data_IF_639994971319
#
_entry.id   IF_639994971319
#
_cell.length_a   1.000
_cell.length_b   1.000
_cell.length_c   1.000
_cell.angle_alpha   90.00
_cell.angle_beta   90.00
_cell.angle_gamma   90.00
#
_symmetry.space_group_name_H-M   'P 1'
#
loop_
_entity.id
_entity.type
_entity.pdbx_description
1 polymer ?
#
# COMPACT_ATOMS: atom_id res chain seq x y z
N UNK A 1 -5.30 43.02 5.55
CA UNK A 1 -5.03 42.89 7.11
C UNK A 1 -5.34 41.32 7.32
N UNK A 2 -5.15 41.24 8.43
CA UNK A 2 -5.98 39.62 9.07
C UNK A 2 -7.33 39.74 9.31
N UNK A 3 -7.64 38.09 8.70
CA UNK A 3 -9.18 38.18 9.31
C UNK A 3 -9.00 36.36 9.58
N UNK A 4 -10.19 36.10 10.34
CA UNK A 4 -10.59 34.98 10.53
C UNK A 4 -11.07 34.12 9.33
N UNK A 5 -10.18 32.94 9.00
CA UNK A 5 -10.88 32.11 8.22
C UNK A 5 -11.95 30.79 8.81
N UNK A 6 -11.63 30.20 10.24
CA UNK A 6 -12.68 29.48 10.63
C UNK A 6 -12.49 29.55 12.00
N UNK A 7 -13.85 29.09 12.77
CA UNK A 7 -13.44 29.09 14.32
C UNK A 7 -13.74 27.55 14.58
N UNK A 8 -13.33 27.08 15.55
CA UNK A 8 -13.78 25.87 15.96
C UNK A 8 -14.35 25.51 17.32
N UNK A 9 -15.65 26.12 17.20
CA UNK A 9 -16.57 26.05 18.55
C UNK A 9 -17.05 24.42 19.50
N UNK A 10 -16.55 23.56 18.47
CA UNK A 10 -16.98 22.10 18.85
C UNK A 10 -15.72 21.13 19.68
N UNK A 11 -15.01 21.67 19.39
CA UNK A 11 -13.46 21.42 19.98
C UNK A 11 -13.24 22.09 21.16
N UNK A 12 -13.62 22.56 21.91
CA UNK A 12 -12.49 22.95 22.80
C UNK A 12 -11.70 22.19 22.96
N UNK A 13 -10.62 23.22 23.69
CA UNK A 13 -9.12 22.24 23.84
C UNK A 13 -9.03 23.13 25.64
N UNK A 14 -9.06 21.50 26.10
CA UNK A 14 -8.81 21.68 27.27
C UNK A 14 -7.57 21.25 27.38
N UNK A 15 -6.56 21.80 28.57
CA UNK A 15 -4.90 21.95 29.15
C UNK A 15 -4.77 21.41 30.14
N UNK A 16 -3.94 20.47 30.57
CA UNK A 16 -3.69 19.70 31.96
C UNK A 16 -3.70 20.63 33.05
N UNK A 17 -3.84 22.03 33.21
CA UNK A 17 -3.33 23.00 33.78
C UNK A 17 -5.02 23.50 34.35
N UNK A 18 -6.41 22.71 33.31
CA UNK A 18 -7.64 23.23 33.48
C UNK A 18 -7.84 24.33 32.35
N UNK A 19 -7.36 24.84 32.15
CA UNK A 19 -7.77 25.99 30.82
C UNK A 19 -8.25 25.60 30.13
N UNK A 20 -9.30 26.36 29.18
CA UNK A 20 -10.15 26.07 28.14
C UNK A 20 -9.70 26.85 27.22
N UNK A 21 -9.53 26.30 26.18
CA UNK A 21 -9.23 27.82 24.82
C UNK A 21 -10.26 26.86 23.93
N UNK A 22 -10.83 27.79 23.13
CA UNK A 22 -11.46 28.01 21.30
C UNK A 22 -10.31 28.32 20.33
N UNK A 23 -10.38 27.63 19.42
CA UNK A 23 -9.37 27.71 18.29
C UNK A 23 -10.13 28.31 17.21
N UNK A 24 -9.19 29.59 16.96
CA UNK A 24 -9.55 29.84 15.34
C UNK A 24 -8.39 29.75 14.05
N UNK A 25 -8.34 29.93 13.11
CA UNK A 25 -7.77 30.11 12.52
C UNK A 25 -7.74 31.58 11.41
N UNK A 26 -6.49 32.06 11.47
CA UNK A 26 -6.62 33.29 11.17
C UNK A 26 -5.53 33.15 9.75
N UNK A 27 -5.63 34.59 8.97
CA UNK A 27 -4.90 34.64 7.84
C UNK A 27 -4.69 36.09 7.51
N UNK A 28 -3.68 36.51 6.68
CA UNK A 28 -3.45 37.42 5.94
C UNK A 28 -2.38 37.31 4.82
N UNK A 29 -2.39 38.09 3.38
CA UNK A 29 -1.72 38.50 2.46
C UNK A 29 -0.42 39.09 2.88
N UNK A 30 0.94 38.46 2.93
CA UNK A 30 1.93 39.47 2.98
C UNK A 30 2.34 39.90 1.82
N UNK A 31 3.18 40.97 1.97
CA UNK A 31 3.82 42.03 1.14
C UNK A 31 4.35 41.34 -0.33
N UNK A 32 5.02 40.21 -0.24
CA UNK A 32 5.09 39.30 -1.52
C UNK A 32 3.75 38.70 -2.06
N UNK A 33 3.09 38.87 -1.52
CA UNK A 33 1.67 38.50 -2.00
C UNK A 33 1.63 37.11 -1.93
N UNK A 34 2.47 36.34 -0.81
CA UNK A 34 2.12 34.83 -0.36
C UNK A 34 0.64 34.93 0.92
N UNK A 35 0.25 34.13 1.03
CA UNK A 35 -1.06 34.48 1.95
C UNK A 35 0.13 33.47 3.24
N UNK A 36 -0.10 33.99 4.58
CA UNK A 36 0.06 33.26 6.26
C UNK A 36 -1.44 33.16 6.74
N UNK A 37 -0.51 31.68 7.32
CA UNK A 37 -1.99 31.33 8.54
C UNK A 37 -1.08 31.04 9.47
N UNK A 38 -2.02 31.34 10.41
CA UNK A 38 -1.58 31.08 12.06
C UNK A 38 -3.30 30.90 12.74
N UNK A 39 -2.71 29.85 14.14
CA UNK A 39 -3.62 30.08 15.23
C UNK A 39 -4.24 30.64 16.04
N UNK A 40 -4.78 31.65 16.50
CA UNK A 40 -5.20 32.20 17.53
C UNK A 40 -5.82 31.00 18.43
N UNK A 41 -5.50 31.80 19.69
CA UNK A 41 -6.20 30.67 21.03
C UNK A 41 -7.34 31.15 22.39
N UNK A 42 -8.40 31.52 21.78
CA UNK A 42 -8.99 32.15 22.85
C UNK A 42 -9.53 31.82 24.06
N UNK A 43 -9.07 31.91 25.33
CA UNK A 43 -9.34 31.11 26.27
C UNK A 43 -11.13 31.97 26.53
N UNK A 44 -11.51 30.53 27.41
CA UNK A 44 -12.51 31.10 28.11
C UNK A 44 -12.89 31.71 29.64
N UNK A 45 -11.86 31.79 30.32
CA UNK A 45 -11.57 32.80 31.34
C UNK A 45 -11.14 34.16 30.97
N UNK A 46 -11.08 35.10 29.75
CA UNK A 46 -10.85 35.83 29.40
C UNK A 46 -9.90 36.33 29.54
N UNK A 47 -8.57 35.87 29.45
CA UNK A 47 -6.97 35.89 29.33
C UNK A 47 -6.98 36.10 28.33
N UNK A 48 -5.23 36.58 28.22
CA UNK A 48 -5.22 37.02 26.67
C UNK A 48 -5.13 35.27 25.52
N UNK A 49 -5.42 36.35 24.38
CA UNK A 49 -5.85 35.42 23.09
C UNK A 49 -4.22 34.61 23.13
N UNK A 50 -3.96 33.60 23.11
CA UNK A 50 -2.63 33.50 22.19
C UNK A 50 -2.91 33.00 20.96
N UNK A 51 -1.25 33.34 20.66
CA UNK A 51 -0.89 32.99 19.13
C UNK A 51 0.20 31.85 18.68
N UNK A 52 -0.37 31.02 18.04
CA UNK A 52 0.86 30.03 17.55
C UNK A 52 1.80 31.37 16.35
N UNK A 53 2.66 30.63 16.23
CA UNK A 53 3.92 30.63 15.17
C UNK A 53 3.36 30.82 13.31
N UNK A 54 3.90 31.39 12.28
CA UNK A 54 2.84 30.48 11.52
C UNK A 54 2.72 29.40 10.99
N UNK A 55 1.82 28.50 10.69
CA UNK A 55 1.67 27.28 10.55
C UNK A 55 1.85 26.82 9.06
N UNK A 56 1.11 28.14 8.08
CA UNK A 56 1.72 27.44 6.54
C UNK A 56 1.75 28.46 5.86
N UNK A 57 2.21 28.85 4.54
CA UNK A 57 2.41 29.62 3.85
C UNK A 57 1.12 28.78 2.72
N UNK A 58 0.57 29.86 1.82
CA UNK A 58 0.06 29.46 0.57
C UNK A 58 -0.15 30.45 -0.45
N UNK A 59 0.33 30.27 -1.74
CA UNK A 59 0.21 30.90 -2.72
C UNK A 59 -1.05 31.65 -3.16
N UNK A 60 -2.15 31.23 -2.70
CA UNK A 60 -3.99 31.54 -2.81
C UNK A 60 -4.53 31.71 -1.68
N UNK A 61 -5.40 32.84 -1.84
CA UNK A 61 -6.35 33.03 -0.42
C UNK A 61 -7.30 31.31 0.07
N UNK A 62 -7.51 31.29 -1.50
CA UNK A 62 -8.80 29.63 -1.61
C UNK A 62 -7.71 28.57 -0.80
N UNK A 63 -6.61 28.78 -1.29
CA UNK A 63 -5.61 27.17 -0.84
C UNK A 63 -5.56 27.43 0.56
N UNK A 64 -5.58 28.22 1.37
CA UNK A 64 -5.84 28.95 3.13
C UNK A 64 -7.02 29.08 3.50
N UNK A 65 -7.94 29.08 2.82
CA UNK A 65 -8.86 28.72 3.61
C UNK A 65 -9.65 27.22 3.45
N UNK A 66 -8.88 26.28 2.72
CA UNK A 66 -9.31 25.21 2.39
C UNK A 66 -8.45 24.25 3.53
N UNK A 67 -7.04 25.27 3.57
CA UNK A 67 -6.31 24.43 5.17
C UNK A 67 -6.60 24.44 6.35
N UNK A 68 -7.57 25.99 6.42
CA UNK A 68 -8.50 26.01 7.62
C UNK A 68 -9.79 24.97 8.06
N UNK A 69 -10.18 25.25 6.65
CA UNK A 69 -11.25 24.36 6.76
C UNK A 69 -11.24 22.27 7.04
N UNK A 70 -9.57 22.22 6.90
CA UNK A 70 -8.88 20.86 6.61
C UNK A 70 -8.02 20.68 8.23
N UNK A 71 -8.46 21.68 9.35
CA UNK A 71 -7.45 20.92 10.35
C UNK A 71 -8.49 20.24 11.43
N UNK A 72 -7.53 19.33 12.12
CA UNK A 72 -8.03 18.36 13.09
C UNK A 72 -8.20 18.53 14.35
N UNK A 73 -9.26 18.00 15.27
CA UNK A 73 -9.03 18.41 16.46
C UNK A 73 -7.76 18.39 17.02
N UNK A 74 -7.01 17.05 16.79
CA UNK A 74 -5.34 16.44 16.96
C UNK A 74 -4.79 17.57 16.80
N UNK A 75 -5.07 17.99 15.44
CA UNK A 75 -3.35 18.84 15.18
C UNK A 75 -3.90 20.32 16.13
N UNK A 76 -5.22 21.08 16.49
CA UNK A 76 -5.19 21.69 17.36
C UNK A 76 -4.58 21.86 18.35
N UNK A 77 -4.69 20.78 18.98
CA UNK A 77 -4.30 20.23 20.75
C UNK A 77 -2.95 20.27 20.21
N UNK A 78 -2.33 19.38 19.45
CA UNK A 78 -0.63 19.98 19.09
C UNK A 78 -0.39 20.97 19.10
N UNK A 79 -0.73 22.10 17.91
CA UNK A 79 -0.30 23.06 18.17
C UNK A 79 -0.56 24.01 19.54
N UNK A 80 -1.70 23.95 20.23
CA UNK A 80 -1.56 24.58 21.46
C UNK A 80 -0.35 23.99 22.36
N UNK A 81 -0.26 22.85 22.55
CA UNK A 81 0.67 22.65 22.70
C UNK A 81 2.26 23.41 22.84
N UNK A 82 2.38 23.26 21.35
CA UNK A 82 3.61 24.11 21.10
C UNK A 82 3.87 25.67 21.25
N UNK A 83 2.45 26.14 21.35
CA UNK A 83 2.31 27.71 21.78
C UNK A 83 2.67 27.51 23.16
N UNK A 84 1.89 26.82 23.80
CA UNK A 84 2.51 26.93 25.69
C UNK A 84 3.92 26.99 26.06
N UNK A 85 4.35 25.44 25.20
CA UNK A 85 5.37 24.88 25.60
C UNK A 85 6.72 25.04 24.35
N UNK A 86 6.66 25.99 23.80
CA UNK A 86 8.00 26.14 22.37
C UNK A 86 9.16 24.62 22.49
N UNK A 87 8.47 23.87 21.51
CA UNK A 87 9.79 22.91 21.27
C UNK A 87 11.48 24.15 21.55
N UNK A 88 12.70 23.31 22.23
CA UNK A 88 13.54 23.82 21.76
C UNK A 88 14.17 23.91 20.35
N UNK A 89 14.85 25.13 19.71
CA UNK A 89 15.01 25.30 18.35
C UNK A 89 16.36 23.97 18.01
N UNK A 90 15.87 23.27 17.24
CA UNK A 90 16.87 22.36 16.35
C UNK A 90 17.68 23.34 15.88
N UNK A 91 18.96 23.37 16.03
CA UNK A 91 19.65 24.33 15.29
C UNK A 91 20.41 23.28 14.07
N UNK A 92 20.14 23.60 12.48
CA UNK A 92 20.79 22.46 11.56
C UNK A 92 20.41 20.99 12.13
N UNK A 93 19.65 20.46 11.21
CA UNK A 93 19.34 19.42 10.56
C UNK A 93 19.99 19.32 8.97
N UNK A 94 21.25 18.72 8.71
CA UNK A 94 21.55 18.69 7.70
C UNK A 94 20.34 18.51 6.51
N UNK A 95 19.98 19.33 5.45
CA UNK A 95 19.01 18.84 4.70
C UNK A 95 19.57 17.53 3.63
N UNK A 96 18.51 16.89 4.18
CA UNK A 96 18.59 15.38 3.46
C UNK A 96 17.93 15.32 2.36
N UNK A 97 18.34 15.33 1.17
CA UNK A 97 17.60 15.72 -0.38
C UNK A 97 17.67 13.67 -0.27
N UNK A 98 15.78 13.98 -0.96
CA UNK A 98 15.71 12.46 -1.44
C UNK A 98 16.58 12.22 -2.33
N UNK A 99 17.00 10.69 -2.36
CA UNK A 99 17.55 9.45 -2.86
C UNK A 99 16.94 9.55 -4.58
N UNK A 100 15.64 9.33 -4.17
CA UNK A 100 14.72 9.42 -5.30
C UNK A 100 14.19 10.43 -6.19
N UNK A 101 13.82 10.68 -7.08
CA UNK A 101 13.28 11.71 -7.34
C UNK A 101 12.09 11.29 -7.85
N UNK A 102 11.50 10.11 -8.01
CA UNK A 102 10.15 9.45 -8.19
C UNK A 102 9.63 8.21 -7.38
N UNK A 103 8.32 8.09 -7.15
CA UNK A 103 7.58 6.76 -6.28
C UNK A 103 8.54 5.83 -7.00
N UNK A 104 8.60 4.82 -6.05
CA UNK A 104 8.52 3.50 -6.51
C UNK A 104 7.94 2.80 -7.80
N UNK A 105 8.68 2.47 -8.12
CA UNK A 105 7.55 1.66 -10.03
C UNK A 105 6.52 1.00 -9.19
N UNK A 106 5.79 0.62 -10.12
CA UNK A 106 4.53 -0.26 -9.67
C UNK A 106 4.96 -1.80 -9.83
N UNK A 107 4.88 -2.55 -8.45
CA UNK A 107 5.17 -4.09 -8.63
C UNK A 107 4.68 -4.42 -9.10
N UNK A 108 4.84 -4.42 -10.41
CA UNK A 108 4.49 -5.85 -11.99
C UNK A 108 4.81 -6.85 -10.93
N UNK A 109 3.33 -7.41 -10.64
CA UNK A 109 3.48 -8.78 -10.27
C UNK A 109 4.34 -9.64 -11.30
N UNK A 110 5.83 -10.41 -10.40
CA UNK A 110 6.46 -11.41 -11.67
C UNK A 110 5.15 -11.84 -11.41
N UNK A 111 5.07 -11.83 -13.21
CA UNK A 111 4.13 -13.14 -13.42
C UNK A 111 4.76 -14.14 -13.24
N UNK A 112 4.37 -15.20 -12.44
CA UNK A 112 4.67 -16.01 -11.97
C UNK A 112 4.92 -17.23 -13.04
N UNK A 113 6.12 -17.20 -13.63
CA UNK A 113 6.45 -17.53 -15.05
C UNK A 113 7.95 -19.10 -14.72
N UNK A 114 7.77 -19.40 -13.30
CA UNK A 114 8.19 -20.13 -12.57
C UNK A 114 7.99 -21.37 -11.36
N UNK A 115 6.38 -21.06 -10.98
CA UNK A 115 5.99 -21.25 -9.76
C UNK A 115 4.80 -22.11 -10.17
N UNK A 116 4.07 -22.85 -11.52
CA UNK A 116 2.88 -23.23 -11.58
C UNK A 116 2.70 -24.91 -12.28
N UNK A 117 4.31 -25.65 -12.46
CA UNK A 117 3.90 -26.89 -12.92
C UNK A 117 4.45 -28.01 -11.56
N UNK A 118 3.84 -27.84 -10.27
CA UNK A 118 3.48 -28.88 -9.46
C UNK A 118 2.82 -30.20 -10.31
N UNK A 119 3.42 -31.21 -10.34
CA UNK A 119 2.53 -32.45 -10.89
C UNK A 119 1.44 -32.90 -9.73
N UNK A 120 0.24 -32.61 -9.86
CA UNK A 120 -1.26 -32.72 -9.21
C UNK A 120 -1.06 -34.52 -8.63
N UNK A 121 -0.70 -35.28 -9.36
CA UNK A 121 -0.48 -36.48 -8.75
C UNK A 121 1.14 -36.91 -9.50
N UNK A 122 1.57 -38.37 -8.63
CA UNK A 122 2.37 -39.04 -8.61
C UNK A 122 2.14 -40.11 -10.15
N UNK A 123 2.42 -40.43 -10.89
CA UNK A 123 1.56 -41.26 -12.58
C UNK A 123 2.38 -43.10 -11.39
N UNK A 124 3.55 -43.08 -11.19
CA UNK A 124 3.85 -44.48 -11.33
C UNK A 124 3.13 -44.65 -9.81
N UNK A 125 3.14 -44.19 -8.69
CA UNK A 125 2.12 -44.60 -6.98
C UNK A 125 1.13 -44.70 -7.85
N UNK A 126 0.30 -44.30 -8.68
CA UNK A 126 -1.36 -44.61 -9.24
C UNK A 126 -0.87 -45.73 -10.00
N UNK A 127 0.01 -45.65 -11.02
CA UNK A 127 0.10 -47.02 -11.81
C UNK A 127 0.19 -48.60 -10.57
N UNK A 128 1.16 -48.31 -9.75
CA UNK A 128 1.12 -49.37 -8.75
C UNK A 128 -0.06 -50.12 -8.59
N UNK A 129 -1.51 -49.10 -8.00
CA UNK A 129 -2.14 -49.14 -7.80
C UNK A 129 -3.14 -50.12 -8.91
N UNK A 130 -2.91 -50.35 -9.69
CA UNK A 130 -3.16 -50.43 -11.27
C UNK A 130 -3.53 -49.14 -12.32
N UNK A 131 -3.47 -50.21 -13.24
CA UNK A 131 -3.63 -49.13 -15.00
C UNK A 131 -4.61 -48.56 -15.08
N UNK A 132 -5.71 -48.89 -14.72
CA UNK A 132 -7.29 -48.44 -14.91
C UNK A 132 -7.28 -47.28 -14.23
N UNK A 133 -7.15 -47.63 -12.94
CA UNK A 133 -7.53 -46.24 -11.40
C UNK A 133 -6.24 -45.07 -12.70
N UNK A 134 -5.16 -45.34 -12.62
CA UNK A 134 -4.33 -43.95 -13.66
C UNK A 134 -5.42 -43.75 -14.88
N UNK A 135 -5.53 -44.41 -15.43
CA UNK A 135 -6.57 -43.86 -16.90
C UNK A 135 -8.05 -43.19 -16.45
N UNK A 136 -8.39 -43.52 -15.12
CA UNK A 136 -9.41 -42.67 -14.82
C UNK A 136 -9.30 -41.45 -14.54
N UNK A 137 -8.34 -41.51 -13.38
CA UNK A 137 -7.47 -40.14 -13.11
C UNK A 137 -6.96 -38.96 -13.79
N UNK A 138 -5.85 -39.61 -14.79
CA UNK A 138 -5.89 -39.30 -15.56
C UNK A 138 -6.59 -38.29 -17.01
N UNK A 139 -7.89 -39.00 -17.11
CA UNK A 139 -8.87 -38.41 -18.06
C UNK A 139 -10.06 -37.17 -17.47
N UNK A 140 -9.07 -37.10 -16.14
CA UNK A 140 -10.35 -35.88 -15.14
C UNK A 140 -9.10 -35.02 -14.75
N UNK A 141 -7.82 -34.89 -15.72
CA UNK A 141 -7.41 -33.74 -15.61
C UNK A 141 -7.50 -32.59 -16.53
N UNK A 142 -6.82 -31.70 -16.35
CA UNK A 142 -6.76 -30.41 -17.65
C UNK A 142 -5.52 -31.22 -18.13
N UNK A 143 -5.22 -30.52 -19.64
CA UNK A 143 -4.28 -30.83 -20.40
C UNK A 143 -3.15 -29.79 -19.73
N UNK A 144 -3.08 -29.06 -19.33
CA UNK A 144 -2.03 -27.69 -18.69
C UNK A 144 -1.46 -29.48 -17.57
N UNK A 145 -1.99 -29.99 -16.43
CA UNK A 145 -1.99 -30.72 -15.52
C UNK A 145 -0.96 -31.97 -16.05
N UNK A 146 -1.66 -32.55 -17.08
CA UNK A 146 -0.89 -34.00 -18.08
C UNK A 146 0.35 -33.29 -18.20
N UNK A 147 0.85 -31.54 -18.80
CA UNK A 147 1.95 -31.34 -19.08
C UNK A 147 2.73 -30.99 -18.41
N UNK A 148 2.49 -30.71 -16.98
CA UNK A 148 3.02 -30.67 -16.06
C UNK A 148 4.09 -32.11 -15.69
N UNK A 149 2.94 -33.54 -15.33
CA UNK A 149 3.02 -34.42 -15.13
C UNK A 149 4.34 -35.14 -16.22
N UNK A 150 4.22 -34.57 -17.23
CA UNK A 150 5.77 -35.17 -18.68
C UNK A 150 6.49 -34.78 -18.05
N UNK A 151 6.16 -33.26 -17.92
CA UNK A 151 7.79 -32.30 -17.05
C UNK A 151 8.16 -33.17 -16.09
N UNK A 152 7.14 -32.72 -15.19
CA UNK A 152 7.88 -33.29 -13.69
C UNK A 152 8.41 -34.39 -13.57
N UNK A 153 7.98 -35.73 -14.07
CA UNK A 153 8.36 -36.96 -14.16
C UNK A 153 9.61 -36.99 -15.19
N UNK A 154 9.80 -36.28 -16.16
CA UNK A 154 10.49 -36.70 -17.31
C UNK A 154 10.19 -37.63 -18.21
N UNK A 155 9.17 -37.86 -18.33
CA UNK A 155 8.50 -39.35 -19.28
C UNK A 155 8.64 -38.99 -20.35
N UNK A 156 9.80 -37.91 -21.04
CA UNK A 156 10.16 -38.15 -22.54
C UNK A 156 11.35 -37.82 -22.32
N UNK A 157 12.25 -38.44 -22.92
CA UNK A 157 13.64 -38.35 -23.40
C UNK A 157 13.04 -36.97 -24.64
N UNK A 158 14.45 -36.18 -24.25
CA UNK A 158 14.27 -34.89 -25.11
C UNK A 158 14.13 -34.99 -26.50
N UNK A 159 13.19 -35.18 -26.90
CA UNK A 159 13.40 -35.47 -28.68
C UNK A 159 12.21 -34.63 -29.09
N UNK A 160 12.10 -33.47 -29.01
CA UNK A 160 11.12 -33.06 -30.19
C UNK A 160 9.28 -33.35 -30.61
N UNK A 161 9.16 -33.22 -29.56
CA UNK A 161 7.59 -33.79 -29.20
C UNK A 161 7.24 -32.39 -28.98
N UNK A 162 6.70 -31.33 -29.70
CA UNK A 162 5.20 -30.32 -29.39
C UNK A 162 4.35 -30.77 -28.65
N UNK A 163 4.60 -30.92 -27.54
CA UNK A 163 3.22 -30.90 -25.89
C UNK A 163 2.08 -30.18 -26.51
N UNK A 164 2.40 -29.20 -27.13
CA UNK A 164 0.76 -28.09 -27.06
C UNK A 164 0.28 -28.56 -28.46
N UNK A 165 0.67 -29.52 -29.35
CA UNK A 165 0.16 -30.17 -30.27
C UNK A 165 -0.63 -31.43 -30.04
N UNK A 166 -0.46 -31.76 -28.77
CA UNK A 166 -1.18 -33.05 -28.59
C UNK A 166 -2.64 -32.81 -28.14
N UNK A 167 -3.24 -33.24 -28.33
CA UNK A 167 -4.68 -33.72 -27.53
C UNK A 167 -4.59 -34.27 -25.86
N UNK A 168 -5.81 -34.01 -25.47
CA UNK A 168 -5.41 -34.89 -23.88
C UNK A 168 -5.87 -36.20 -24.10
N UNK A 169 -6.16 -37.23 -24.97
CA UNK A 169 -6.10 -38.45 -24.84
C UNK A 169 -4.23 -39.18 -25.39
N UNK A 170 -4.24 -38.06 -26.42
CA UNK A 170 -2.31 -38.66 -26.99
C UNK A 170 -1.26 -38.25 -25.73
N UNK A 171 -1.68 -37.37 -25.08
CA UNK A 171 -1.32 -36.63 -23.31
C UNK A 171 -0.78 -38.21 -22.31
N UNK A 172 -2.44 -38.33 -22.42
CA UNK A 172 -2.62 -39.66 -21.48
C UNK A 172 -2.14 -40.74 -21.69
N UNK A 173 -2.51 -40.94 -23.24
CA UNK A 173 -1.47 -42.63 -23.73
C UNK A 173 -0.08 -42.04 -23.75
N UNK A 174 0.55 -41.29 -23.70
CA UNK A 174 2.04 -41.08 -23.27
C UNK A 174 2.14 -41.31 -22.15
N UNK A 175 1.85 -40.75 -21.19
CA UNK A 175 1.91 -40.88 -20.32
C UNK A 175 2.00 -42.26 -19.52
N UNK A 176 1.00 -43.11 -19.87
CA UNK A 176 0.79 -44.33 -19.53
C UNK A 176 1.95 -45.71 -20.44
N UNK A 177 1.95 -45.30 -21.37
CA UNK A 177 3.19 -45.59 -22.17
C UNK A 177 4.76 -45.81 -21.45
N UNK A 178 4.93 -44.20 -21.30
CA UNK A 178 5.91 -43.86 -20.26
C UNK A 178 6.31 -44.82 -18.98
N UNK A 179 5.31 -44.55 -18.13
CA UNK A 179 5.09 -45.21 -17.22
C UNK A 179 5.23 -46.67 -17.10
N UNK A 180 4.44 -47.11 -18.11
CA UNK A 180 4.82 -48.81 -17.73
C UNK A 180 6.14 -49.02 -18.86
N UNK A 181 6.65 -48.55 -19.43
CA UNK A 181 7.99 -49.04 -20.03
C UNK A 181 8.81 -48.66 -18.77
N UNK A 182 9.33 -47.44 -18.07
CA UNK A 182 10.24 -47.29 -16.74
C UNK A 182 9.58 -48.24 -15.42
N UNK A 183 8.51 -48.85 -14.83
CA UNK A 183 8.03 -49.80 -14.26
C UNK A 183 8.66 -51.21 -14.74
N UNK A 184 8.69 -51.74 -15.29
CA UNK A 184 8.97 -52.79 -16.11
C UNK A 184 10.49 -52.98 -15.92
#
# INVERSE_FOLDING_TARGET
MASVLAIYHRSPLTVPDGRVYTAQACGRVRQDGIWEGWLEFVPHDGSEVLRSTRETTQPKQTDLEYWAAGLTPVYLRGALERTLTPPPVVVDAPVVSSVYDEPAAPTVPITERAAEADPVLDPFSVYAKGEDLLRRQLGALSPRHLHAIIIGYDLIDRTGVDLNRLTSAELIALIIAAVRQQAA
#
